data_IF_995310336111
#
_entry.id   IF_995310336111
#
_cell.length_a   1.000
_cell.length_b   1.000
_cell.length_c   1.000
_cell.angle_alpha   90.00
_cell.angle_beta   90.00
_cell.angle_gamma   90.00
#
_symmetry.space_group_name_H-M   'P 1'
#
loop_
_entity.id
_entity.type
_entity.pdbx_description
1 polymer ?
#
# COMPACT_ATOMS: atom_id res chain seq x y z
N UNK A 1 -9.65 -16.77 -11.60
CA UNK A 1 -9.53 -15.68 -10.43
C UNK A 1 -9.16 -14.60 -11.11
N UNK A 2 -10.30 -13.26 -10.80
CA UNK A 2 -9.95 -12.09 -11.83
C UNK A 2 -9.09 -11.41 -11.38
N UNK A 3 -8.01 -11.18 -12.25
CA UNK A 3 -6.46 -10.30 -12.53
C UNK A 3 -6.58 -9.28 -11.36
N UNK A 4 -6.09 -8.99 -10.26
CA UNK A 4 -5.55 -8.03 -9.30
C UNK A 4 -5.35 -6.60 -10.20
N UNK A 5 -6.01 -5.66 -11.27
CA UNK A 5 -6.04 -4.69 -11.80
C UNK A 5 -5.21 -3.66 -10.86
N UNK A 6 -3.67 -3.90 -10.98
CA UNK A 6 -2.97 -2.77 -10.24
C UNK A 6 -3.09 -0.83 -10.73
N UNK A 7 -4.41 -0.46 -9.41
CA UNK A 7 -4.73 1.00 -9.84
C UNK A 7 -3.60 1.81 -9.51
N UNK A 8 -3.10 2.61 -11.01
CA UNK A 8 -1.78 3.59 -10.96
C UNK A 8 -3.00 4.82 -10.89
N UNK A 9 -2.83 5.53 -9.61
CA UNK A 9 -3.28 6.76 -9.67
C UNK A 9 -2.07 7.67 -9.80
N UNK A 10 -2.60 8.75 -10.75
CA UNK A 10 -1.32 9.55 -10.67
C UNK A 10 -1.63 10.39 -9.59
N UNK A 11 0.07 10.39 -8.86
CA UNK A 11 0.34 10.80 -7.98
C UNK A 11 0.36 12.93 -9.14
N UNK A 12 -0.31 13.86 -8.31
CA UNK A 12 -0.56 15.25 -8.33
C UNK A 12 0.54 15.79 -7.92
N UNK A 13 1.55 16.18 -7.98
CA UNK A 13 2.67 17.26 -7.72
C UNK A 13 2.37 18.30 -7.77
N UNK A 14 2.52 18.70 -6.55
CA UNK A 14 2.45 20.56 -6.53
C UNK A 14 3.85 20.75 -7.14
N UNK A 15 3.30 21.62 -8.28
CA UNK A 15 4.58 22.41 -9.13
C UNK A 15 6.42 22.83 -8.87
N UNK A 16 6.40 22.91 -7.61
CA UNK A 16 7.76 22.61 -6.55
C UNK A 16 8.46 21.55 -6.87
N UNK A 17 9.38 21.63 -7.81
CA UNK A 17 10.33 20.99 -8.57
C UNK A 17 11.67 21.63 -8.46
N UNK A 18 12.87 20.99 -7.79
CA UNK A 18 14.30 21.77 -7.78
C UNK A 18 14.68 22.65 -8.33
N UNK A 19 14.35 23.00 -9.51
CA UNK A 19 14.77 23.90 -10.88
C UNK A 19 13.97 25.56 -10.44
N UNK A 20 12.32 25.26 -10.15
CA UNK A 20 11.34 26.86 -9.63
C UNK A 20 11.73 26.49 -8.26
N UNK A 21 11.91 25.92 -7.71
CA UNK A 21 12.62 26.17 -5.92
C UNK A 21 14.27 27.03 -5.85
N UNK A 22 15.15 26.40 -6.57
CA UNK A 22 16.62 27.62 -7.39
C UNK A 22 16.25 28.86 -7.52
N UNK A 23 15.50 28.64 -8.59
CA UNK A 23 15.07 29.92 -9.59
C UNK A 23 14.35 31.15 -7.96
N UNK A 24 13.51 30.67 -7.40
CA UNK A 24 13.09 31.30 -6.25
C UNK A 24 13.62 32.37 -5.53
N UNK A 25 14.67 30.99 -4.89
CA UNK A 25 15.78 31.34 -4.12
C UNK A 25 16.45 32.49 -4.70
N UNK A 26 17.35 32.25 -5.79
CA UNK A 26 18.13 33.14 -6.54
C UNK A 26 17.22 34.74 -6.80
N UNK A 27 16.41 34.28 -7.41
CA UNK A 27 15.16 35.69 -7.39
C UNK A 27 15.42 36.66 -5.95
N UNK A 28 14.79 36.16 -4.74
CA UNK A 28 14.65 36.32 -3.51
C UNK A 28 16.20 36.81 -2.82
N UNK A 29 17.69 36.17 -3.30
CA UNK A 29 18.70 36.43 -3.20
C UNK A 29 19.16 38.39 -3.91
N UNK A 30 18.71 37.68 -4.86
CA UNK A 30 19.00 39.15 -5.76
C UNK A 30 18.06 40.18 -5.22
N UNK A 31 16.83 40.28 -4.72
CA UNK A 31 16.11 41.21 -4.49
C UNK A 31 16.69 41.68 -3.00
N UNK A 32 16.92 41.44 -1.51
CA UNK A 32 17.05 41.12 -0.37
C UNK A 32 18.39 41.55 -0.16
N UNK A 33 18.99 40.86 -1.21
CA UNK A 33 20.63 40.77 -0.74
C UNK A 33 21.34 41.46 -1.75
N UNK A 34 21.41 42.75 -2.39
CA UNK A 34 22.14 42.91 -3.54
C UNK A 34 23.33 42.80 -3.63
N UNK A 35 24.11 43.99 -2.69
CA UNK A 35 25.28 43.82 -2.44
C UNK A 35 26.03 42.79 -1.34
N UNK A 36 25.31 42.38 -1.06
CA UNK A 36 26.49 40.84 -0.05
C UNK A 36 26.37 39.66 -1.07
N UNK A 37 25.66 39.41 -2.32
CA UNK A 37 26.00 38.12 -2.99
C UNK A 37 25.34 38.64 -4.34
N UNK A 38 26.67 38.91 -5.42
CA UNK A 38 26.62 39.34 -6.21
C UNK A 38 27.39 38.10 -7.24
N UNK A 39 28.11 36.94 -7.16
CA UNK A 39 28.50 36.02 -7.02
C UNK A 39 27.37 34.20 -7.76
N UNK A 40 27.01 34.64 -8.99
CA UNK A 40 25.75 33.61 -8.55
C UNK A 40 26.48 32.49 -10.06
N UNK A 41 28.33 32.56 -9.84
CA UNK A 41 28.78 31.47 -10.90
C UNK A 41 28.28 29.93 -10.24
N UNK A 42 28.25 28.84 -11.09
CA UNK A 42 28.58 26.84 -10.58
C UNK A 42 28.97 26.90 -9.56
N UNK A 43 30.20 27.27 -9.48
CA UNK A 43 31.29 26.71 -8.96
C UNK A 43 31.73 27.96 -7.34
N UNK A 44 30.65 28.74 -7.13
CA UNK A 44 30.50 29.78 -5.96
C UNK A 44 30.39 28.84 -4.18
N UNK A 45 30.62 29.08 -3.55
CA UNK A 45 30.42 28.74 -2.05
C UNK A 45 28.63 28.75 -2.00
N UNK A 46 28.22 30.26 -2.81
CA UNK A 46 26.93 30.48 -2.58
C UNK A 46 25.66 30.09 -3.46
N UNK A 47 26.43 29.17 -4.70
CA UNK A 47 25.48 28.36 -5.34
C UNK A 47 25.31 26.93 -5.33
N UNK A 48 26.63 26.14 -4.22
CA UNK A 48 26.39 25.56 -3.84
C UNK A 48 25.40 25.21 -2.56
N UNK A 49 25.58 26.47 -1.70
CA UNK A 49 24.64 26.71 -0.41
C UNK A 49 22.85 26.29 -1.41
N UNK A 50 22.74 27.37 -2.48
CA UNK A 50 21.47 27.49 -2.65
C UNK A 50 20.72 26.15 -3.21
N UNK A 51 21.69 25.10 -4.38
CA UNK A 51 21.62 24.42 -5.05
C UNK A 51 21.19 23.29 -3.27
N UNK A 52 22.21 23.31 -2.79
CA UNK A 52 21.67 22.02 -1.46
C UNK A 52 20.13 22.44 -0.42
N UNK A 53 19.77 23.84 -0.67
CA UNK A 53 18.42 24.01 0.11
C UNK A 53 17.14 24.05 -1.22
N UNK A 54 17.76 24.22 -2.16
CA UNK A 54 16.82 24.03 -3.33
C UNK A 54 16.31 22.28 -3.60
N UNK A 55 17.50 21.31 -2.82
CA UNK A 55 17.34 20.16 -3.03
C UNK A 55 16.58 19.42 -2.10
N UNK A 56 16.77 19.91 -0.95
CA UNK A 56 15.84 19.63 0.15
C UNK A 56 14.78 19.85 0.19
N UNK A 57 14.35 21.11 -0.55
CA UNK A 57 13.39 22.17 -1.00
C UNK A 57 12.44 20.63 -1.50
N UNK A 58 12.85 20.28 -2.62
CA UNK A 58 12.55 19.12 -3.26
C UNK A 58 11.98 18.10 -3.14
N UNK A 59 12.75 17.42 -2.28
CA UNK A 59 12.49 16.24 -1.01
C UNK A 59 11.15 16.11 -0.63
N UNK A 60 11.63 17.96 0.29
CA UNK A 60 10.40 17.76 1.85
C UNK A 60 8.68 18.20 0.57
N UNK A 61 9.14 19.08 -0.29
CA UNK A 61 7.55 18.88 -1.51
C UNK A 61 7.23 17.77 -1.69
N UNK A 62 8.12 16.87 -2.39
CA UNK A 62 7.79 15.14 -2.57
C UNK A 62 6.86 14.65 -0.89
N UNK A 63 7.76 14.59 -0.05
CA UNK A 63 7.34 13.87 1.13
C UNK A 63 5.55 14.66 1.56
N UNK A 64 5.74 15.62 1.47
CA UNK A 64 4.75 16.97 1.70
C UNK A 64 2.97 16.11 1.31
N UNK A 65 3.44 15.89 -0.52
CA UNK A 65 2.61 15.45 -1.29
C UNK A 65 2.04 14.07 -1.25
N UNK A 66 2.95 13.50 -0.95
CA UNK A 66 2.89 11.68 -0.98
C UNK A 66 1.92 11.57 0.54
N UNK A 67 2.35 12.35 1.74
CA UNK A 67 1.60 12.57 2.95
C UNK A 67 0.27 13.40 2.47
N UNK A 68 0.07 13.94 1.75
CA UNK A 68 -1.31 14.24 1.72
C UNK A 68 -2.16 13.49 0.86
N UNK A 69 -1.54 12.52 -0.28
CA UNK A 69 -2.19 11.90 -1.18
C UNK A 69 -2.56 10.71 -0.45
N UNK A 70 -1.86 10.10 0.28
CA UNK A 70 -1.94 9.47 1.57
C UNK A 70 -2.81 8.86 2.58
N UNK A 71 -3.28 10.53 2.32
CA UNK A 71 -4.61 10.86 3.65
C UNK A 71 -6.03 11.08 2.83
N UNK A 72 -6.33 10.65 1.99
CA UNK A 72 -7.46 10.58 1.35
C UNK A 72 -7.39 8.74 0.67
N UNK A 73 -8.44 8.83 1.00
CA UNK A 73 -8.50 6.81 0.39
C UNK A 73 -8.62 7.21 -1.19
N UNK A 74 -8.94 7.86 -1.70
CA UNK A 74 -9.24 7.88 -3.07
C UNK A 74 -7.72 7.94 -3.78
N UNK A 75 -6.79 8.56 -3.32
CA UNK A 75 -5.74 8.74 -3.57
C UNK A 75 -4.34 7.33 -3.34
N UNK A 76 -4.90 7.15 -1.76
CA UNK A 76 -3.81 6.29 -1.21
C UNK A 76 -3.42 5.27 -1.77
N UNK A 77 -2.08 5.00 -1.75
CA UNK A 77 -1.92 3.79 -2.57
C UNK A 77 -1.19 2.80 -1.44
N UNK A 78 -0.98 2.73 -0.38
CA UNK A 78 -0.31 2.14 0.47
C UNK A 78 -1.57 1.37 1.08
N UNK A 79 -1.29 -0.03 0.72
CA UNK A 79 -2.65 -1.01 1.21
C UNK A 79 -3.14 -0.70 2.81
N UNK A 80 -1.62 -0.69 4.02
CA UNK A 80 -2.04 -0.45 5.04
C UNK A 80 -2.94 0.85 5.59
N UNK A 81 -2.65 2.07 4.89
CA UNK A 81 -3.02 2.96 5.33
C UNK A 81 -4.47 2.79 4.10
N UNK A 82 -4.92 2.46 3.61
CA UNK A 82 -6.14 1.95 2.59
C UNK A 82 -7.32 1.33 3.54
N UNK A 83 -6.40 0.46 4.56
CA UNK A 83 -7.63 -0.50 5.30
C UNK A 83 -7.50 0.35 6.79
N UNK A 84 -6.50 1.39 6.65
CA UNK A 84 -6.68 2.49 8.13
C UNK A 84 -8.26 3.44 7.73
N UNK A 85 -7.67 3.89 6.95
CA UNK A 85 -8.92 5.14 6.04
C UNK A 85 -10.30 4.01 5.92
N UNK A 86 -10.33 2.77 5.54
CA UNK A 86 -11.42 2.16 5.71
C UNK A 86 -12.25 1.91 6.81
N UNK A 87 -11.52 1.64 7.56
CA UNK A 87 -12.05 0.81 8.61
C UNK A 87 -12.58 2.53 9.42
N UNK A 88 -12.11 4.06 9.16
CA UNK A 88 -12.63 4.94 9.79
C UNK A 88 -14.04 5.13 9.32
N UNK A 89 -13.72 5.20 7.96
CA UNK A 89 -15.42 4.78 7.06
C UNK A 89 -16.33 3.63 7.56
N UNK A 90 -15.76 2.76 8.62
CA UNK A 90 -16.56 1.36 9.20
C UNK A 90 -17.13 0.76 8.35
N UNK A 91 -15.65 0.63 7.49
CA UNK A 91 -15.79 -0.76 6.69
C UNK A 91 -14.80 -1.88 7.21
N UNK A 92 -15.26 -2.87 7.16
CA UNK A 92 -14.30 -3.93 8.38
C UNK A 92 -13.70 -5.04 6.56
N UNK A 93 -12.88 -4.86 6.33
CA UNK A 93 -12.12 -5.70 5.37
C UNK A 93 -12.42 -7.25 5.71
N UNK A 94 -13.24 -8.43 5.73
CA UNK A 94 -13.20 -9.46 6.14
C UNK A 94 -12.02 -10.42 5.37
N UNK A 95 -11.46 -10.98 6.45
CA UNK A 95 -10.32 -11.49 5.82
C UNK A 95 -10.11 -13.07 5.32
N UNK A 96 -9.64 -13.68 4.79
CA UNK A 96 -9.96 -15.07 4.05
C UNK A 96 -10.23 -16.06 4.88
N UNK A 97 -11.88 -16.24 4.40
CA UNK A 97 -12.30 -17.42 5.30
C UNK A 97 -11.94 -18.68 4.39
N UNK A 98 -11.51 -19.83 6.00
CA UNK A 98 -11.55 -20.82 5.31
C UNK A 98 -12.31 -21.51 4.46
N UNK A 99 -12.01 -22.14 3.32
CA UNK A 99 -13.21 -22.88 2.21
C UNK A 99 -13.88 -23.75 3.28
N UNK A 100 -15.46 -24.25 3.00
CA UNK A 100 -16.17 -25.35 3.74
C UNK A 100 -16.71 -25.81 2.31
N UNK A 101 -16.13 -27.32 2.80
CA UNK A 101 -16.85 -28.43 1.82
C UNK A 101 -17.86 -29.42 2.69
N UNK A 102 -18.90 -29.96 1.70
CA UNK A 102 -19.75 -31.37 1.93
C UNK A 102 -19.21 -32.45 1.33
N UNK A 103 -18.66 -33.19 2.07
CA UNK A 103 -17.91 -34.79 1.74
C UNK A 103 -19.18 -35.17 1.94
N UNK A 104 -19.64 -36.48 1.35
CA UNK A 104 -20.29 -37.47 1.38
C UNK A 104 -19.55 -38.78 0.80
N UNK A 105 -19.38 -39.46 1.46
CA UNK A 105 -18.66 -41.21 1.48
C UNK A 105 -19.97 -42.38 1.84
N UNK A 106 -19.49 -42.41 0.58
CA UNK A 106 -20.38 -44.86 0.34
C UNK A 106 -19.72 -45.43 0.22
N UNK A 107 -19.85 -46.31 1.68
CA UNK A 107 -18.76 -47.20 2.04
C UNK A 107 -19.92 -48.50 1.84
N UNK A 108 -19.52 -49.77 1.18
CA UNK A 108 -20.19 -50.81 1.19
C UNK A 108 -19.32 -51.69 1.97
N UNK A 109 -20.78 -52.17 2.48
CA UNK A 109 -20.39 -53.22 4.24
C UNK A 109 -21.01 -54.66 3.30
N UNK A 110 -20.21 -55.53 3.62
CA UNK A 110 -20.96 -57.10 4.46
C UNK A 110 -22.30 -56.92 5.18
N UNK A 111 -23.47 -57.26 4.71
CA UNK A 111 -24.61 -57.75 5.15
C UNK A 111 -24.32 -58.49 6.57
N UNK A 112 -24.91 -58.84 7.75
CA UNK A 112 -24.91 -59.59 8.50
C UNK A 112 -25.45 -60.94 8.02
N UNK A 113 -25.66 -61.99 9.16
CA UNK A 113 -26.24 -63.34 8.72
C UNK A 113 -27.78 -62.88 8.51
N UNK A 114 -28.33 -62.21 8.75
CA UNK A 114 -29.86 -61.55 8.76
C UNK A 114 -30.25 -61.30 7.33
N UNK A 115 -29.25 -60.77 6.79
CA UNK A 115 -29.29 -59.70 4.99
C UNK A 115 -29.32 -58.77 5.04
N UNK A 116 -30.20 -57.96 6.37
CA UNK A 116 -30.92 -56.72 6.37
C UNK A 116 -29.92 -56.14 7.08
N UNK A 117 -29.20 -56.04 8.02
CA UNK A 117 -28.14 -54.81 9.06
C UNK A 117 -26.63 -55.03 7.87
N UNK A 118 -26.03 -54.25 8.33
CA UNK A 118 -24.79 -54.38 8.18
C UNK A 118 -23.61 -54.80 9.43
N UNK A 119 -22.89 -55.65 8.96
CA UNK A 119 -22.33 -56.20 10.17
C UNK A 119 -20.97 -55.36 10.75
N UNK A 120 -21.51 -55.43 11.74
CA UNK A 120 -20.85 -54.36 13.19
C UNK A 120 -19.26 -54.85 12.99
N UNK A 121 -18.67 -56.07 12.50
CA UNK A 121 -17.68 -56.42 12.78
C UNK A 121 -16.72 -55.77 11.81
N UNK A 122 -17.79 -54.85 10.72
CA UNK A 122 -17.18 -54.54 9.16
C UNK A 122 -17.26 -52.95 9.16
N UNK A 123 -17.34 -52.36 10.44
CA UNK A 123 -17.95 -51.15 10.39
C UNK A 123 -17.35 -50.15 10.68
N UNK A 124 -16.36 -49.46 9.78
CA UNK A 124 -15.47 -48.15 9.51
C UNK A 124 -15.40 -47.18 10.59
N UNK A 125 -14.50 -46.82 11.53
CA UNK A 125 -14.97 -46.09 12.60
C UNK A 125 -13.77 -44.70 11.08
N UNK A 126 -14.56 -43.82 11.36
CA UNK A 126 -13.90 -42.10 10.97
C UNK A 126 -13.59 -41.52 12.16
N UNK A 127 -12.09 -41.83 12.08
CA UNK A 127 -11.38 -40.79 13.08
C UNK A 127 -11.26 -39.46 12.36
N UNK A 128 -11.86 -37.86 12.60
CA UNK A 128 -12.02 -36.71 12.57
C UNK A 128 -11.02 -36.02 13.42
N UNK A 129 -9.50 -36.19 12.79
CA UNK A 129 -8.81 -35.39 13.45
C UNK A 129 -8.53 -33.71 13.02
N UNK A 130 -8.60 -33.21 13.64
CA UNK A 130 -8.41 -31.46 13.86
C UNK A 130 -6.58 -31.63 13.97
N UNK A 131 -6.68 -30.87 13.00
CA UNK A 131 -5.17 -30.71 13.13
C UNK A 131 -5.40 -28.54 13.50
#
# INVERSE_FOLDING_TARGET
MPGYRKKTVPISYTSRDYATIKNDLVQHVKRYYPDSFQDFSENSFGSLMLDTVSYVGDILSFYLDYSVNESFLTTAIEYDNVVKLSRQMGYTQPGALASTGILTFYILVTADSSGIEPDSRYMPLLKISKS
#
